data_IF_723052507182
#
_entry.id   IF_723052507182
#
_cell.length_a   1.000
_cell.length_b   1.000
_cell.length_c   1.000
_cell.angle_alpha   90.00
_cell.angle_beta   90.00
_cell.angle_gamma   90.00
#
_symmetry.space_group_name_H-M   'P 1'
#
loop_
_entity.id
_entity.type
_entity.pdbx_description
1 polymer ?
#
# COMPACT_ATOMS: atom_id res chain seq x y z
N UNK A 1 -20.22 28.84 -11.26
CA UNK A 1 -20.01 27.57 -11.33
C UNK A 1 -21.54 26.73 -11.17
N UNK A 2 -22.12 26.23 -11.45
CA UNK A 2 -23.39 25.51 -11.78
C UNK A 2 -23.52 24.59 -10.89
N UNK A 3 -25.30 24.29 -10.67
CA UNK A 3 -25.41 23.43 -9.99
C UNK A 3 -24.95 22.10 -9.97
N UNK A 4 -24.40 21.91 -10.83
CA UNK A 4 -23.60 20.52 -11.41
C UNK A 4 -22.32 20.24 -10.37
N UNK A 5 -21.43 21.32 -10.54
CA UNK A 5 -20.65 21.62 -10.14
C UNK A 5 -20.44 21.85 -8.21
N UNK A 6 -21.68 22.27 -8.14
CA UNK A 6 -21.71 22.50 -6.80
C UNK A 6 -22.50 20.98 -6.16
N UNK A 7 -23.09 20.31 -6.42
CA UNK A 7 -23.80 18.58 -6.21
C UNK A 7 -22.15 17.81 -6.32
N UNK A 8 -21.57 18.06 -7.50
CA UNK A 8 -20.29 16.89 -7.23
C UNK A 8 -19.23 17.08 -6.00
N UNK A 9 -19.06 18.60 -6.05
CA UNK A 9 -18.38 19.14 -4.57
C UNK A 9 -18.70 18.67 -3.33
N UNK A 10 -19.93 18.64 -3.48
CA UNK A 10 -20.67 18.04 -2.20
C UNK A 10 -20.53 16.58 -2.10
N UNK A 11 -21.00 15.64 -3.00
CA UNK A 11 -20.48 14.70 -3.24
C UNK A 11 -19.17 13.68 -2.76
N UNK A 12 -18.03 14.58 -3.41
CA UNK A 12 -16.56 14.23 -3.23
C UNK A 12 -16.70 14.56 -1.66
N UNK A 13 -16.91 15.37 -1.24
CA UNK A 13 -16.41 16.15 0.25
C UNK A 13 -17.55 15.01 1.49
N UNK A 14 -18.48 14.64 0.94
CA UNK A 14 -19.44 13.29 1.82
C UNK A 14 -18.61 12.28 1.94
N UNK A 15 -17.86 11.59 0.62
CA UNK A 15 -16.97 10.42 0.62
C UNK A 15 -15.49 10.81 1.20
N UNK A 16 -15.18 11.82 0.95
CA UNK A 16 -13.89 12.08 2.03
C UNK A 16 -14.26 12.58 3.31
N UNK A 17 -15.10 12.69 4.12
CA UNK A 17 -15.68 12.04 5.21
C UNK A 17 -16.28 10.84 5.80
N UNK A 18 -16.53 10.10 4.82
CA UNK A 18 -16.68 8.85 5.13
C UNK A 18 -15.30 8.19 5.23
N UNK A 19 -14.71 8.05 4.22
CA UNK A 19 -13.07 7.52 4.45
C UNK A 19 -12.77 8.02 5.99
N UNK A 20 -12.60 9.34 5.92
CA UNK A 20 -11.75 9.59 7.52
C UNK A 20 -12.53 9.15 8.67
N UNK A 21 -13.54 9.14 8.56
CA UNK A 21 -14.50 8.27 9.80
C UNK A 21 -14.17 6.82 9.32
N UNK A 22 -14.12 6.14 8.98
CA UNK A 22 -13.67 4.58 8.56
C UNK A 22 -12.20 4.53 9.25
N UNK A 23 -11.32 5.77 8.67
CA UNK A 23 -9.52 5.72 9.18
C UNK A 23 -10.00 5.96 10.82
N UNK A 24 -10.24 6.72 11.45
CA UNK A 24 -10.61 7.00 12.68
C UNK A 24 -11.47 6.06 13.15
N UNK A 25 -12.28 5.13 13.42
CA UNK A 25 -12.77 4.06 13.70
C UNK A 25 -12.21 2.50 13.13
N UNK A 26 -10.96 2.49 12.62
CA UNK A 26 -10.24 1.50 12.19
C UNK A 26 -9.16 1.28 13.72
N UNK A 27 -9.24 -0.11 13.69
CA UNK A 27 -7.89 -0.62 14.57
C UNK A 27 -7.09 -0.32 14.03
N UNK A 28 -5.47 0.41 14.77
CA UNK A 28 -4.40 0.13 14.67
C UNK A 28 -3.64 -0.97 13.89
N UNK A 29 -3.88 -1.85 14.05
CA UNK A 29 -3.70 -3.20 12.87
C UNK A 29 -4.04 -3.65 12.30
N UNK A 30 -5.08 -3.17 11.42
CA UNK A 30 -5.94 -3.35 10.28
C UNK A 30 -5.56 -2.13 9.61
N UNK A 31 -5.27 -0.43 9.87
CA UNK A 31 -4.86 0.19 9.28
C UNK A 31 -3.15 0.27 8.64
N UNK A 32 -2.73 -0.31 9.83
CA UNK A 32 -1.42 -1.16 9.28
C UNK A 32 -0.89 -2.09 8.59
N UNK A 33 -2.02 -2.88 8.58
CA UNK A 33 -2.04 -4.34 7.53
C UNK A 33 -2.48 -3.54 5.85
N UNK A 34 -3.58 -2.61 5.85
CA UNK A 34 -3.76 -1.73 4.83
C UNK A 34 -2.52 -1.44 4.39
N UNK A 35 -1.83 -0.87 4.95
CA UNK A 35 -0.77 -0.01 4.56
C UNK A 35 0.59 -1.03 4.09
N UNK A 36 0.59 -1.68 4.81
CA UNK A 36 1.79 -2.75 4.27
C UNK A 36 1.15 -3.50 2.92
N UNK A 37 -0.40 -3.92 2.78
CA UNK A 37 -0.87 -4.14 1.26
C UNK A 37 -0.57 -3.54 0.43
N UNK A 38 -0.82 -2.14 0.65
CA UNK A 38 -0.60 -0.74 -0.34
C UNK A 38 1.16 -0.70 -0.81
N UNK A 39 1.63 -1.04 0.32
CA UNK A 39 3.06 -0.56 -0.12
C UNK A 39 3.76 -2.04 -0.86
N UNK A 40 2.98 -3.14 -0.35
CA UNK A 40 3.27 -4.56 -1.35
C UNK A 40 3.28 -3.97 -2.74
N UNK A 41 1.71 -3.28 -2.85
CA UNK A 41 1.01 -3.14 -4.57
C UNK A 41 1.91 -2.28 -5.25
N UNK A 42 1.91 -1.56 -4.53
CA UNK A 42 2.97 0.07 -5.18
C UNK A 42 4.87 -0.79 -5.39
N UNK A 43 4.94 -1.43 -4.92
CA UNK A 43 6.32 -1.69 -4.88
C UNK A 43 6.73 -2.90 -6.16
N UNK A 44 5.28 -3.68 -6.39
CA UNK A 44 5.67 -3.60 -7.82
C UNK A 44 5.02 -3.29 -8.80
N UNK A 45 4.24 -2.38 -8.79
CA UNK A 45 3.78 -1.26 -9.84
C UNK A 45 4.89 -0.47 -10.37
N UNK A 46 6.29 0.18 -8.97
CA UNK A 46 7.47 0.50 -9.10
C UNK A 46 8.42 -0.19 -10.03
N UNK A 47 8.20 -1.54 -9.54
CA UNK A 47 9.34 -2.70 -10.29
C UNK A 47 8.95 -2.59 -11.71
N UNK A 48 7.66 -2.06 -12.54
CA UNK A 48 7.39 -2.21 -13.27
C UNK A 48 6.59 -3.52 -14.43
N UNK A 49 6.69 -4.67 -13.07
CA UNK A 49 5.69 -5.39 -13.53
C UNK A 49 4.54 -5.46 -14.55
N UNK A 50 3.70 -4.47 -14.52
CA UNK A 50 2.56 -4.43 -15.50
C UNK A 50 2.40 -3.13 -16.15
N UNK A 51 3.75 -2.15 -15.62
CA UNK A 51 3.59 -1.29 -16.92
C UNK A 51 4.88 -0.60 -16.94
N UNK A 52 5.95 -1.24 -17.52
CA UNK A 52 7.40 -0.46 -18.11
C UNK A 52 7.54 1.46 -17.34
N UNK A 53 6.67 1.68 -17.76
CA UNK A 53 6.48 3.35 -17.89
C UNK A 53 6.18 3.47 -16.36
N UNK A 54 5.87 2.87 -15.48
CA UNK A 54 5.67 3.37 -14.01
C UNK A 54 6.34 2.79 -13.34
N UNK A 55 8.03 2.26 -13.72
CA UNK A 55 9.43 1.29 -13.32
C UNK A 55 10.34 2.92 -12.63
N UNK A 56 10.02 2.78 -11.53
CA UNK A 56 11.11 3.80 -10.66
C UNK A 56 11.65 2.76 -9.62
N UNK A 57 13.09 2.92 -9.65
CA UNK A 57 13.90 1.52 -8.55
C UNK A 57 13.81 2.41 -7.52
N UNK A 58 13.92 3.68 -6.99
CA UNK A 58 14.01 4.46 -5.98
C UNK A 58 12.67 4.28 -5.10
N UNK A 59 11.76 4.11 -5.77
CA UNK A 59 9.93 4.61 -5.26
C UNK A 59 10.41 2.79 -4.54
N UNK A 60 10.45 2.23 -5.96
CA UNK A 60 10.39 0.65 -5.65
C UNK A 60 11.31 -0.09 -3.93
N UNK A 61 12.40 0.55 -4.49
CA UNK A 61 13.66 0.62 -2.87
C UNK A 61 12.48 0.87 -1.69
N UNK A 62 12.53 2.18 -1.60
CA UNK A 62 11.49 2.97 -0.46
C UNK A 62 10.26 1.96 -0.05
N UNK A 63 9.75 1.49 -1.18
CA UNK A 63 8.54 1.08 -0.81
C UNK A 63 8.61 -0.72 0.18
N UNK A 64 9.85 -1.18 -0.68
CA UNK A 64 10.56 -2.21 0.15
C UNK A 64 10.62 -1.72 1.41
N UNK A 65 11.37 -1.24 2.01
CA UNK A 65 12.25 -1.11 3.11
C UNK A 65 10.97 -0.28 3.97
N UNK A 66 10.47 -0.02 3.05
CA UNK A 66 9.09 0.40 4.34
C UNK A 66 8.63 -0.76 4.83
N UNK A 67 7.81 -1.47 3.69
CA UNK A 67 6.96 -2.82 4.28
C UNK A 67 8.13 -3.78 4.77
N UNK A 68 9.57 -3.94 4.90
CA UNK A 68 10.18 -4.44 5.70
C UNK A 68 10.07 -3.95 7.21
N UNK A 69 10.42 -3.00 7.41
CA UNK A 69 10.43 -2.25 8.77
C UNK A 69 8.76 -2.24 9.18
N UNK A 70 7.42 -2.30 8.90
CA UNK A 70 6.44 -2.55 8.94
C UNK A 70 6.35 -3.74 9.52
N UNK A 71 6.52 -4.63 8.97
CA UNK A 71 6.43 -6.19 8.73
C UNK A 71 6.75 -7.10 10.34
N UNK A 72 8.34 -6.09 10.48
CA UNK A 72 8.92 -6.47 11.90
C UNK A 72 7.85 -6.16 12.67
N UNK A 73 7.14 -5.12 12.77
CA UNK A 73 6.56 -4.78 13.85
C UNK A 73 5.11 -5.33 13.33
N UNK A 74 4.48 -5.48 12.68
CA UNK A 74 3.25 -5.95 12.13
C UNK A 74 3.42 -7.64 12.45
N UNK A 75 4.13 -8.42 12.52
CA UNK A 75 4.34 -9.59 12.49
C UNK A 75 3.82 -10.68 13.79
N UNK A 76 3.79 -9.85 14.80
CA UNK A 76 3.66 -10.60 16.21
C UNK A 76 2.29 -10.32 16.80
N UNK A 77 1.20 -9.37 15.57
CA UNK A 77 0.04 -9.41 15.88
C UNK A 77 -0.91 -10.09 14.67
N UNK A 78 -0.39 -10.54 13.97
CA UNK A 78 -1.10 -11.25 12.45
C UNK A 78 -0.89 -12.69 13.14
N UNK A 79 -2.00 -12.91 12.60
CA UNK A 79 -1.88 -14.85 12.64
C UNK A 79 -1.16 -15.31 11.46
N UNK A 80 -0.88 -16.64 11.78
CA UNK A 80 -0.13 -17.19 10.30
C UNK A 80 0.05 -17.21 8.97
N UNK A 81 -1.68 -17.25 8.39
CA UNK A 81 -1.27 -17.13 7.33
C UNK A 81 -1.59 -15.71 6.43
N UNK A 82 -1.87 -14.24 7.82
CA UNK A 82 -1.82 -13.16 7.26
C UNK A 82 -0.14 -13.06 7.44
N UNK A 83 0.62 -13.49 7.98
CA UNK A 83 1.96 -13.25 8.29
C UNK A 83 2.46 -14.26 7.08
N UNK A 84 2.41 -15.38 6.88
CA UNK A 84 3.07 -15.91 5.59
C UNK A 84 2.38 -15.35 4.24
N UNK A 85 1.06 -14.33 4.15
CA UNK A 85 1.06 -14.04 2.54
C UNK A 85 1.98 -12.78 2.64
N UNK A 86 2.03 -11.99 4.07
CA UNK A 86 2.98 -10.57 3.92
C UNK A 86 4.60 -10.66 3.82
N UNK A 87 4.93 -12.02 4.30
CA UNK A 87 6.67 -12.12 4.62
C UNK A 87 6.78 -12.89 2.43
N UNK A 88 5.56 -13.29 1.57
CA UNK A 88 5.85 -13.91 0.48
C UNK A 88 5.96 -12.65 -0.22
N UNK A 89 5.23 -11.71 0.07
CA UNK A 89 5.03 -10.71 -0.87
C UNK A 89 6.53 -9.89 -0.76
N UNK A 90 6.88 -9.92 0.21
CA UNK A 90 7.65 -8.94 0.81
C UNK A 90 9.25 -9.46 0.00
N UNK A 91 9.63 -11.03 0.23
CA UNK A 91 10.10 -11.87 -0.07
C UNK A 91 10.22 -12.11 -1.88
N UNK A 92 9.16 -11.92 -2.42
CA UNK A 92 8.98 -11.69 -3.68
C UNK A 92 9.53 -10.51 -4.26
N UNK A 93 9.09 -8.86 -3.72
CA UNK A 93 9.40 -7.68 -4.03
C UNK A 93 10.98 -7.95 -4.13
N UNK A 94 11.85 -8.20 -3.03
CA UNK A 94 13.06 -8.15 -2.92
C UNK A 94 14.06 -9.04 -3.85
N UNK A 95 13.52 -9.93 -4.22
CA UNK A 95 14.03 -10.91 -5.43
C UNK A 95 13.65 -10.31 -6.71
N UNK A 96 12.89 -9.38 -6.77
CA UNK A 96 12.29 -8.98 -8.08
C UNK A 96 13.27 -7.58 -8.25
N UNK A 97 13.08 -6.57 -7.23
CA UNK A 97 14.01 -5.74 -7.62
C UNK A 97 15.51 -6.47 -7.34
N UNK A 98 16.57 -7.36 -6.79
CA UNK A 98 17.39 -7.22 -7.26
C UNK A 98 17.77 -7.84 -8.60
N UNK A 99 16.69 -8.33 -9.17
CA UNK A 99 16.69 -8.87 -10.91
C UNK A 99 17.08 -8.27 -11.68
N UNK A 100 16.23 -6.66 -11.75
CA UNK A 100 16.31 -5.27 -12.02
C UNK A 100 17.32 -4.60 -12.05
N UNK A 101 17.88 -4.90 -10.53
CA UNK A 101 19.14 -3.73 -10.27
C UNK A 101 20.39 -4.78 -11.13
N UNK A 102 20.52 -6.08 -11.57
CA UNK A 102 21.34 -6.22 -12.36
C UNK A 102 21.63 -6.41 -13.54
#
# INVERSE_FOLDING_TARGET
MSEKDKKELVDKTELLNQVKKEIEDMPVKELVSVMATDLASVGFRRLGMKDAKQKDLKQAKLAIDSLDALFEVLAPHLNKEENDVLKAALSNLKMYYVKETK
#
